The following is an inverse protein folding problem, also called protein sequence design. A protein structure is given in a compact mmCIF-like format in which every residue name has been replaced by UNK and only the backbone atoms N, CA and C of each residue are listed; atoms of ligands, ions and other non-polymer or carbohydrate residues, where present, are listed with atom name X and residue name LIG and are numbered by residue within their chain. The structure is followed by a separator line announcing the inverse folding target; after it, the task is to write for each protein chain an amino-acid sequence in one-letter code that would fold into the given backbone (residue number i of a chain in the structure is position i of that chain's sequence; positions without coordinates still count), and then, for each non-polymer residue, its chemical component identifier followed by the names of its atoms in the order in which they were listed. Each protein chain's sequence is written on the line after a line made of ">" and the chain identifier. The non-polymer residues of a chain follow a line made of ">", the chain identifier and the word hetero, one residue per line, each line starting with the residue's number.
data_IF_916969458273
#
_entry.id   IF_916969458273
#
_cell.length_a   1.000
_cell.length_b   1.000
_cell.length_c   1.000
_cell.angle_alpha   90.00
_cell.angle_beta   90.00
_cell.angle_gamma   90.00
#
_symmetry.space_group_name_H-M   'P 1'
#
loop_
_entity.id
_entity.type
_entity.pdbx_description
1 polymer ?
#
# COMPACT_ATOMS: atom_id res chain seq x y z
N UNK A 1 -19.07 4.42 -16.27
CA UNK A 1 -17.84 3.62 -16.34
C UNK A 1 -17.54 2.98 -15.06
N UNK A 2 -16.88 1.71 -14.75
CA UNK A 2 -17.05 1.30 -13.35
C UNK A 2 -15.14 2.16 -12.77
N UNK A 3 -15.12 2.31 -12.08
CA UNK A 3 -13.35 2.86 -11.61
C UNK A 3 -12.84 1.55 -11.45
N UNK A 4 -11.64 1.33 -11.80
CA UNK A 4 -10.87 0.28 -11.55
C UNK A 4 -10.15 0.37 -10.22
N UNK A 5 -10.46 -0.68 -9.03
CA UNK A 5 -9.81 -0.33 -7.62
C UNK A 5 -8.92 -1.43 -7.88
N UNK A 6 -8.52 -2.30 -7.93
CA UNK A 6 -7.68 -3.93 -8.06
C UNK A 6 -6.77 -4.26 -8.89
N UNK A 7 -6.18 -3.06 -9.62
CA UNK A 7 -5.10 -3.44 -10.73
C UNK A 7 -3.50 -2.54 -10.00
N UNK A 8 -2.80 -3.28 -9.23
CA UNK A 8 -1.88 -2.39 -8.62
C UNK A 8 -0.68 -1.93 -9.29
N UNK A 9 -0.65 -1.12 -9.20
CA UNK A 9 0.42 -0.39 -10.01
C UNK A 9 1.73 0.56 -8.79
N UNK A 10 2.57 -0.04 -8.75
CA UNK A 10 3.62 0.25 -8.31
C UNK A 10 4.28 1.76 -8.51
N UNK A 11 4.64 2.63 -7.56
CA UNK A 11 4.93 4.29 -7.80
C UNK A 11 3.82 4.94 -8.77
N UNK A 12 2.74 4.20 -8.92
CA UNK A 12 1.71 4.80 -9.16
C UNK A 12 0.20 5.40 -8.54
N UNK A 13 -0.31 3.93 -8.41
CA UNK A 13 -1.50 4.07 -7.44
C UNK A 13 -2.53 2.48 -7.65
N UNK A 14 -3.58 2.67 -7.56
CA UNK A 14 -4.85 1.34 -7.71
C UNK A 14 -5.39 2.07 -8.34
N UNK A 15 -5.55 0.81 -9.94
CA UNK A 15 -6.09 1.33 -10.79
C UNK A 15 -6.21 2.63 -10.96
N UNK A 16 -7.52 3.01 -11.61
CA UNK A 16 -7.91 4.45 -11.74
C UNK A 16 -7.10 5.78 -10.57
N UNK A 17 -6.99 4.77 -9.35
CA UNK A 17 -6.56 5.79 -7.92
C UNK A 17 -5.10 6.00 -8.20
N UNK A 18 -4.49 7.52 -8.39
CA UNK A 18 -3.06 7.84 -8.22
C UNK A 18 -2.54 8.37 -7.07
N UNK A 19 -1.69 8.18 -6.72
CA UNK A 19 -0.69 8.94 -5.61
C UNK A 19 -0.75 10.27 -5.91
N UNK A 20 -0.77 11.22 -5.25
CA UNK A 20 -0.88 12.80 -5.26
C UNK A 20 -2.11 13.62 -5.19
N UNK A 21 -2.96 12.40 -5.65
CA UNK A 21 -4.76 12.69 -5.66
C UNK A 21 -5.28 13.35 -4.41
N UNK A 22 -5.82 14.60 -3.89
CA UNK A 22 -6.44 15.19 -3.34
C UNK A 22 -7.91 14.15 -2.62
N UNK A 23 -7.73 14.22 -1.32
CA UNK A 23 -9.18 13.89 -0.40
C UNK A 23 -10.60 13.90 -1.76
N UNK A 24 -10.82 15.05 -1.62
CA UNK A 24 -11.93 15.11 -3.03
C UNK A 24 -12.41 14.55 -4.23
N UNK A 25 -10.76 14.11 -4.83
CA UNK A 25 -11.04 13.65 -6.28
C UNK A 25 -11.02 12.07 -5.72
N UNK A 26 -10.56 11.50 -4.54
CA UNK A 26 -10.94 10.20 -4.37
C UNK A 26 -12.31 9.70 -4.09
N UNK A 27 -12.83 10.69 -2.92
CA UNK A 27 -14.47 10.93 -3.05
C UNK A 27 -15.38 10.88 -4.56
N UNK A 28 -15.03 11.81 -5.01
CA UNK A 28 -15.53 11.53 -6.22
C UNK A 28 -15.68 10.63 -7.29
N UNK A 29 -14.43 10.03 -6.71
CA UNK A 29 -13.93 8.30 -7.76
C UNK A 29 -14.51 7.45 -7.56
N UNK A 30 -14.66 7.27 -5.47
CA UNK A 30 -15.13 5.97 -5.64
C UNK A 30 -15.96 5.87 -4.12
N UNK A 31 -16.49 7.37 -3.90
CA UNK A 31 -17.46 7.43 -2.55
C UNK A 31 -16.47 7.33 -1.75
N UNK A 32 -17.84 8.21 -0.24
CA UNK A 32 -16.80 8.06 1.05
C UNK A 32 -15.98 7.05 1.60
N UNK A 33 -15.54 7.01 2.61
CA UNK A 33 -14.95 5.94 3.05
C UNK A 33 -15.45 5.10 4.51
N UNK A 34 -15.48 3.96 4.75
CA UNK A 34 -16.26 3.37 5.37
C UNK A 34 -15.68 3.88 6.93
N UNK A 35 -14.68 3.87 7.13
CA UNK A 35 -13.85 4.74 8.52
C UNK A 35 -12.30 5.31 7.83
N UNK A 36 -12.75 6.24 8.74
CA UNK A 36 -11.21 7.33 8.70
C UNK A 36 -10.63 7.59 10.28
N UNK A 37 -8.98 7.31 10.05
CA UNK A 37 -8.80 7.55 11.40
C UNK A 37 -7.21 8.05 11.20
N UNK A 38 -7.24 9.45 11.94
CA UNK A 38 -5.85 10.50 12.29
C UNK A 38 -5.20 9.60 13.21
N UNK A 39 -4.27 10.26 12.59
CA UNK A 39 -3.02 9.90 13.98
C UNK A 39 -1.67 10.54 13.56
N UNK A 40 -0.62 10.83 14.52
CA UNK A 40 0.65 10.79 14.03
C UNK A 40 1.27 9.69 14.38
N UNK A 41 2.04 9.69 12.71
CA UNK A 41 2.41 8.16 12.07
C UNK A 41 3.88 8.65 12.68
N UNK A 42 4.73 9.45 12.53
CA UNK A 42 6.18 9.27 13.38
C UNK A 42 6.61 9.53 15.17
N UNK A 43 5.45 9.81 15.91
CA UNK A 43 5.18 9.49 17.04
C UNK A 43 5.82 10.58 17.62
N UNK A 44 6.23 11.94 17.19
CA UNK A 44 6.49 12.82 18.01
C UNK A 44 5.95 13.77 18.19
N UNK A 45 5.59 14.59 19.29
CA UNK A 45 4.74 15.29 19.62
C UNK A 45 4.03 16.36 18.57
N UNK A 46 4.95 17.06 17.65
CA UNK A 46 4.78 18.12 17.09
C UNK A 46 4.85 17.15 15.63
N UNK A 47 4.56 16.52 15.08
CA UNK A 47 4.67 15.70 13.84
C UNK A 47 3.56 15.77 13.49
N UNK A 48 4.01 15.39 12.12
CA UNK A 48 2.80 15.79 10.86
C UNK A 48 2.06 14.56 11.01
N UNK A 49 0.32 15.06 10.77
CA UNK A 49 -0.37 13.90 11.18
C UNK A 49 -0.96 13.38 9.30
N UNK A 50 -1.24 11.92 9.70
CA UNK A 50 -1.95 11.09 8.73
C UNK A 50 -3.30 10.76 8.95
N UNK A 51 -3.94 10.85 7.43
CA UNK A 51 -5.57 10.70 7.54
C UNK A 51 -5.53 9.59 6.94
N UNK A 52 -6.12 7.69 7.61
CA UNK A 52 -5.98 6.61 6.75
C UNK A 52 -7.39 6.68 6.46
N UNK A 53 -7.84 6.26 5.72
CA UNK A 53 -9.25 6.17 4.81
C UNK A 53 -9.49 4.56 4.17
N UNK A 54 -10.63 3.51 5.64
CA UNK A 54 -10.51 2.85 4.79
C UNK A 54 -12.23 2.29 3.72
N UNK A 55 -11.78 1.36 3.06
CA UNK A 55 -13.14 1.01 2.29
C UNK A 55 -13.35 -0.66 1.96
N UNK A 56 -14.41 -1.06 3.13
CA UNK A 56 -14.35 -2.17 3.30
C UNK A 56 -15.04 -2.83 2.39
N UNK A 57 -15.48 -2.39 1.17
CA UNK A 57 -16.67 -3.42 0.05
C UNK A 57 -15.16 -3.67 -0.61
N UNK A 58 -14.07 -3.03 -0.52
CA UNK A 58 -12.76 -3.24 -1.78
C UNK A 58 -11.65 -3.63 -1.02
N UNK A 59 -12.03 -4.03 0.11
CA UNK A 59 -10.44 -4.49 1.36
C UNK A 59 -9.27 -3.95 1.14
N UNK A 60 -9.29 -2.56 1.00
CA UNK A 60 -8.52 -1.33 0.70
C UNK A 60 -8.42 -0.32 1.81
N UNK A 61 -7.35 0.06 1.73
CA UNK A 61 -7.28 1.80 2.83
C UNK A 61 -6.39 2.41 1.68
N UNK A 62 -5.97 3.74 1.97
CA UNK A 62 -5.62 4.49 1.61
C UNK A 62 -5.06 5.90 2.78
N UNK A 63 -3.81 6.54 2.53
CA UNK A 63 -3.16 7.76 3.41
C UNK A 63 -3.04 8.58 3.18
N UNK A 64 -3.27 10.06 3.63
CA UNK A 64 -3.10 11.27 2.82
C UNK A 64 -2.00 12.08 4.42
N UNK A 65 -0.79 11.98 3.83
CA UNK A 65 -0.12 12.66 4.64
C UNK A 65 -0.27 14.39 4.67
N UNK A 66 -0.12 15.06 6.19
CA UNK A 66 -0.34 16.23 6.43
C UNK A 66 1.20 17.29 5.32
N UNK A 67 2.28 16.44 5.51
CA UNK A 67 3.64 16.97 5.31
C UNK A 67 3.20 17.03 3.92
N UNK A 68 2.71 16.30 3.25
CA UNK A 68 2.75 16.37 1.43
C UNK A 68 1.46 17.05 0.54
N UNK A 69 0.72 17.93 1.62
CA UNK A 69 -0.82 18.56 1.37
C UNK A 69 -1.64 17.89 1.58
N UNK A 70 -1.56 16.87 2.21
CA UNK A 70 -2.91 15.56 2.55
C UNK A 70 -3.35 15.61 0.80
N UNK A 71 -2.21 15.10 0.65
CA UNK A 71 -1.93 14.21 -0.67
C UNK A 71 -2.07 12.86 -0.43
N UNK A 72 -2.36 11.46 -1.19
CA UNK A 72 -2.93 10.74 -1.40
C UNK A 72 -1.22 9.87 -1.32
N UNK A 73 -0.84 9.11 -0.52
CA UNK A 73 0.55 8.34 -0.55
C UNK A 73 0.63 7.38 -0.49
N UNK A 74 0.12 6.64 0.73
CA UNK A 74 0.56 4.99 0.93
C UNK A 74 -1.23 4.68 0.22
N UNK A 75 -1.19 3.57 -0.54
CA UNK A 75 -1.98 2.69 -0.26
C UNK A 75 -1.82 0.65 0.27
N UNK A 76 -3.37 0.40 0.86
CA UNK A 76 -2.49 -0.63 1.27
C UNK A 76 -4.09 -1.87 0.39
N UNK A 77 -3.90 -2.79 0.39
CA UNK A 77 -4.99 -3.89 0.06
C UNK A 77 -4.77 -5.25 0.47
N UNK A 78 -5.83 -5.71 0.90
CA UNK A 78 -5.57 -7.53 0.90
C UNK A 78 -6.72 -8.04 0.27
N UNK A 79 -7.53 -7.52 -0.72
CA UNK A 79 -8.92 -7.93 -1.60
C UNK A 79 -7.62 -9.23 -2.44
N UNK A 80 -8.16 -10.75 -2.52
CA UNK A 80 -7.77 -11.68 -3.58
C UNK A 80 -8.23 -11.06 -4.77
N UNK A 81 -8.77 -10.35 -5.05
CA UNK A 81 -9.17 -9.93 -6.43
C UNK A 81 -8.38 -9.01 -6.60
N UNK A 82 -7.23 -8.46 -5.86
CA UNK A 82 -6.29 -7.80 -6.62
C UNK A 82 -5.30 -8.16 -7.55
N UNK A 83 -4.61 -7.45 -8.37
CA UNK A 83 -3.51 -8.18 -9.63
C UNK A 83 -2.71 -6.90 -9.72
N UNK A 84 -1.61 -7.64 -9.96
CA UNK A 84 -0.28 -6.85 -9.79
C UNK A 84 0.53 -8.12 -11.35
N UNK A 85 0.61 -7.10 -12.70
CA UNK A 85 0.98 -7.85 -14.21
C UNK A 85 0.26 -8.92 -14.31
N UNK A 86 -1.42 -8.60 -14.14
CA UNK A 86 -2.24 -9.70 -14.02
C UNK A 86 -2.42 -11.23 -13.45
N UNK A 87 -1.73 -10.77 -12.57
CA UNK A 87 -1.20 -11.72 -11.57
C UNK A 87 -1.79 -11.62 -10.21
N UNK A 88 -2.67 -12.88 -9.49
CA UNK A 88 -3.08 -12.56 -8.76
C UNK A 88 -1.99 -13.00 -7.29
N UNK A 89 -2.02 -12.02 -6.30
CA UNK A 89 -0.57 -12.04 -5.16
C UNK A 89 -1.38 -12.34 -3.69
N UNK A 90 -2.55 -11.97 -3.55
CA UNK A 90 -2.79 -12.61 -2.33
C UNK A 90 -3.30 -13.89 -1.97
N UNK A 91 -3.07 -14.49 -1.13
CA UNK A 91 -3.05 -15.64 -0.31
C UNK A 91 -1.96 -16.86 -1.21
N UNK A 92 -0.72 -16.04 -1.71
CA UNK A 92 0.13 -17.20 -2.28
C UNK A 92 0.99 -17.58 -1.08
N UNK A 93 2.33 -18.09 -1.70
CA UNK A 93 3.19 -18.35 -0.52
C UNK A 93 4.48 -17.67 -0.67
N UNK A 94 5.40 -17.30 0.24
CA UNK A 94 6.60 -16.23 -0.19
C UNK A 94 7.14 -16.58 -1.38
N UNK A 95 7.67 -17.85 -1.71
CA UNK A 95 8.29 -18.30 -2.87
C UNK A 95 7.36 -18.18 -4.39
N UNK A 96 6.36 -18.12 -4.09
CA UNK A 96 5.59 -17.81 -5.59
C UNK A 96 5.51 -16.32 -5.23
N UNK A 97 5.05 -15.33 -4.24
CA UNK A 97 5.35 -14.44 -4.68
C UNK A 97 6.83 -13.64 -5.62
N UNK A 98 7.81 -14.01 -4.38
CA UNK A 98 9.17 -13.32 -4.84
C UNK A 98 9.58 -13.99 -6.63
N UNK A 99 8.77 -15.33 -6.80
CA UNK A 99 8.95 -15.66 -8.06
C UNK A 99 8.23 -14.75 -9.19
N UNK A 100 6.85 -14.17 -9.12
CA UNK A 100 6.11 -13.32 -9.81
C UNK A 100 6.61 -11.93 -9.52
N UNK A 101 7.79 -11.37 -8.92
CA UNK A 101 8.46 -9.86 -8.46
C UNK A 101 9.53 -10.45 -9.14
N UNK A 102 10.10 -11.57 -9.87
CA UNK A 102 11.36 -11.17 -10.22
C UNK A 102 11.96 -10.97 -11.07
N UNK A 103 11.08 -10.34 -11.93
CA UNK A 103 11.50 -9.25 -13.16
C UNK A 103 11.40 -8.13 -13.05
N UNK A 104 10.36 -8.01 -11.64
CA UNK A 104 10.58 -6.75 -11.71
C UNK A 104 11.87 -5.82 -10.60
N UNK A 105 12.26 -4.50 -10.96
CA UNK A 105 13.12 -3.80 -11.00
C UNK A 105 12.93 -3.12 -9.48
N UNK A 106 12.73 -4.02 -8.42
CA UNK A 106 12.45 -3.37 -7.21
C UNK A 106 13.26 -3.26 -6.18
N UNK A 107 14.87 -3.50 -6.40
CA UNK A 107 16.09 -4.17 -5.73
C UNK A 107 16.15 -5.13 -4.65
N UNK A 108 17.04 -4.98 -3.97
CA UNK A 108 16.80 -6.50 -2.56
C UNK A 108 15.90 -6.01 -1.39
N UNK A 109 15.34 -7.28 -1.25
CA UNK A 109 14.36 -6.98 0.12
C UNK A 109 15.26 -7.45 1.19
N UNK A 110 14.14 -7.12 1.81
CA UNK A 110 14.69 -7.26 3.39
C UNK A 110 13.48 -7.89 4.09
N UNK A 111 14.37 -9.66 5.12
CA UNK A 111 13.12 -10.09 5.65
C UNK A 111 12.82 -9.99 6.91
N UNK A 112 11.61 -9.12 7.50
CA UNK A 112 11.45 -9.56 9.07
C UNK A 112 10.91 -10.33 9.70
N UNK A 113 11.26 -11.74 10.22
CA UNK A 113 9.92 -12.22 11.20
C UNK A 113 9.51 -12.00 12.26
N UNK A 114 8.59 -11.44 12.07
CA UNK A 114 7.79 -10.80 13.26
C UNK A 114 6.52 -11.82 14.09
N UNK A 115 7.14 -12.79 13.63
CA UNK A 115 6.31 -13.99 14.38
C UNK A 115 6.82 -13.82 16.08
N UNK A 116 5.48 -14.95 16.20
CA UNK A 116 5.63 -14.92 17.73
C UNK A 116 4.79 -16.27 18.53
N UNK A 117 4.96 -16.43 19.88
CA UNK A 117 4.14 -17.80 20.37
C UNK A 117 2.31 -18.22 19.84
N UNK A 118 2.02 -17.18 19.28
CA UNK A 118 0.49 -16.53 19.08
C UNK A 118 -0.03 -16.59 17.75
N UNK A 119 1.22 -16.07 17.04
CA UNK A 119 1.20 -15.02 15.52
C UNK A 119 2.35 -15.98 14.47
N UNK A 120 1.95 -16.48 13.19
CA UNK A 120 3.01 -16.04 12.36
C UNK A 120 2.62 -14.99 11.21
N UNK A 121 3.54 -13.77 11.31
CA UNK A 121 3.50 -12.67 10.63
C UNK A 121 5.45 -12.55 10.24
N UNK A 122 5.06 -12.48 9.23
CA UNK A 122 6.62 -11.99 8.32
C UNK A 122 6.25 -11.14 7.66
N UNK A 123 7.54 -9.86 7.38
CA UNK A 123 6.96 -8.51 6.73
C UNK A 123 8.39 -8.85 5.69
N UNK A 124 8.10 -8.59 3.93
CA UNK A 124 9.30 -8.58 3.14
C UNK A 124 9.04 -7.17 2.34
N UNK A 125 10.11 -6.36 2.56
CA UNK A 125 10.29 -4.77 2.47
C UNK A 125 10.77 -4.75 1.11
N UNK A 126 10.62 -4.22 0.15
CA UNK A 126 10.94 -3.51 -0.97
C UNK A 126 11.24 -2.05 -0.90
N UNK A 127 12.50 -1.53 -0.22
CA UNK A 127 12.60 -0.11 -0.16
C UNK A 127 12.87 0.69 -1.43
N UNK A 128 13.52 0.35 -2.54
CA UNK A 128 13.38 1.17 -3.89
C UNK A 128 12.40 1.13 -4.38
N UNK A 129 11.27 0.26 -4.05
CA UNK A 129 9.73 0.43 -4.65
C UNK A 129 8.86 1.17 -3.80
N UNK A 130 9.06 1.53 -2.51
CA UNK A 130 8.27 1.90 -1.68
C UNK A 130 7.00 0.77 -1.26
N UNK A 131 7.78 -0.54 -0.69
CA UNK A 131 6.79 -1.88 -1.26
C UNK A 131 6.49 -2.79 0.03
N UNK A 132 5.74 -2.88 0.96
CA UNK A 132 5.58 -3.57 2.15
C UNK A 132 4.41 -5.15 1.43
N UNK A 133 4.91 -6.33 1.92
CA UNK A 133 4.05 -7.23 1.58
C UNK A 133 4.14 -7.98 2.95
N UNK A 134 3.18 -8.18 3.58
CA UNK A 134 2.78 -8.82 4.86
C UNK A 134 2.49 -9.89 4.44
N UNK A 135 3.04 -10.95 5.29
CA UNK A 135 2.63 -12.46 5.34
C UNK A 135 2.22 -12.80 6.70
N UNK A 136 0.70 -13.31 6.90
CA UNK A 136 -0.06 -14.14 7.56
C UNK A 136 0.04 -15.69 7.37
N UNK A 137 0.31 -16.70 8.30
CA UNK A 137 0.39 -18.38 8.36
C UNK A 137 1.17 -18.75 6.95
N UNK A 138 1.73 -18.25 6.92
CA UNK A 138 2.46 -17.94 5.36
C UNK A 138 2.14 -17.77 4.23
N UNK A 139 1.11 -17.06 4.01
CA UNK A 139 0.30 -16.40 3.27
C UNK A 139 0.37 -14.98 2.58
N UNK A 140 0.55 -14.22 1.80
CA UNK A 140 0.46 -12.99 1.26
C UNK A 140 -0.98 -12.73 1.93
N UNK A 141 -1.03 -11.91 3.34
CA UNK A 141 -2.76 -11.09 3.79
C UNK A 141 -2.63 -9.66 3.16
N UNK A 142 -1.44 -8.87 2.87
CA UNK A 142 -1.58 -7.56 2.68
C UNK A 142 -0.51 -7.25 2.10
N UNK A 143 -0.73 -6.37 0.71
CA UNK A 143 0.17 -5.28 -0.06
C UNK A 143 -0.31 -3.88 0.02
N UNK A 144 1.18 -3.14 0.74
CA UNK A 144 1.04 -1.86 1.66
C UNK A 144 2.41 -1.13 0.05
N UNK A 145 2.30 0.05 -0.05
CA UNK A 145 3.01 0.76 -1.60
C UNK A 145 2.57 2.42 -0.88
N UNK A 146 3.51 3.03 -1.50
CA UNK A 146 3.75 4.06 -1.22
C UNK A 146 3.88 5.30 -2.44
N UNK A 147 3.98 6.27 -2.76
CA UNK A 147 4.58 6.69 -3.92
C UNK A 147 6.65 6.81 -3.97
N UNK A 148 6.64 6.61 -4.56
CA UNK A 148 8.28 6.84 -5.05
C UNK A 148 9.35 8.02 -4.43
N UNK A 149 10.20 7.79 -4.22
CA UNK A 149 10.84 9.25 -3.43
C UNK A 149 12.19 9.30 -4.92
N UNK A 150 12.45 10.51 -4.88
CA UNK A 150 13.30 11.22 -5.78
C UNK A 150 15.06 11.40 -4.92
N UNK A 151 14.61 11.68 -3.56
CA UNK A 151 15.19 12.29 -2.61
C UNK A 151 14.94 11.69 -1.33
N UNK A 152 15.27 11.84 -0.29
CA UNK A 152 14.57 11.17 1.48
C UNK A 152 13.22 12.16 1.58
N UNK A 153 13.29 12.97 0.77
CA UNK A 153 11.97 14.41 1.24
C UNK A 153 10.95 14.73 0.10
N UNK A 154 11.48 14.43 -1.30
CA UNK A 154 11.09 14.35 -2.64
C UNK A 154 10.12 13.62 -3.07
N UNK A 155 8.73 13.22 -3.09
CA UNK A 155 7.95 12.73 -3.71
C UNK A 155 7.56 12.84 -4.95
N UNK A 156 8.27 11.42 -5.75
CA UNK A 156 7.92 11.30 -6.84
C UNK A 156 6.27 11.07 -7.60
N UNK A 157 5.24 12.11 -7.72
CA UNK A 157 4.15 12.09 -8.24
C UNK A 157 3.88 11.47 -9.62
N UNK A 158 3.20 10.65 -10.20
CA UNK A 158 2.85 9.85 -11.55
C UNK A 158 2.32 11.08 -12.27
#
# INVERSE_FOLDING_TARGET
>A
MKVNVSNIKIGSGLGDIQFGCTKEKLRYLIGEPNEIDTYNASGEDDGYLTEAWHYDEYEFSVSFDEEDNWKLTTISISSPECTFNENKLIGKEIDEVLQLLENENFGENELDDLSDETSSQKLISFVNASLNLWFEDGKLSEIQWGVLWGDEDTPRWP
#
